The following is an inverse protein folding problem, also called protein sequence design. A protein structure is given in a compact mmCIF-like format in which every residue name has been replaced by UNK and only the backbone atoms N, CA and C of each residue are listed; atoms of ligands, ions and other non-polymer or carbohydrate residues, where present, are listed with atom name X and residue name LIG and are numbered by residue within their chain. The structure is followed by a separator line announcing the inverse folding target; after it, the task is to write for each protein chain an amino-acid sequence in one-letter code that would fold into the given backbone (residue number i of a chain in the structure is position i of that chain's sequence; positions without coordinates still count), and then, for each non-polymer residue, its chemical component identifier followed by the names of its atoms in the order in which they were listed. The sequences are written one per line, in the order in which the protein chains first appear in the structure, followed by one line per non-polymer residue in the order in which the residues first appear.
data_IF_396319751448
#
_entry.id   IF_396319751448
#
_cell.length_a   1.000
_cell.length_b   1.000
_cell.length_c   1.000
_cell.angle_alpha   90.00
_cell.angle_beta   90.00
_cell.angle_gamma   90.00
#
_symmetry.space_group_name_H-M   'P 1'
#
loop_
_entity.id
_entity.type
_entity.pdbx_description
1 polymer ?
#
# COMPACT_ATOMS: atom_id res chain seq x y z
N UNK A 1 -3.47 12.47 -7.39
CA UNK A 1 -4.96 12.39 -6.79
C UNK A 1 -5.00 11.39 -6.10
N UNK A 2 -4.90 11.36 -4.69
CA UNK A 2 -5.37 10.33 -3.72
C UNK A 2 -7.27 9.85 -3.89
N UNK A 3 -6.89 8.86 -3.55
CA UNK A 3 -8.75 8.25 -3.98
C UNK A 3 -10.31 9.35 -3.19
N UNK A 4 -10.79 9.16 -3.55
CA UNK A 4 -12.09 9.90 -3.37
C UNK A 4 -12.24 9.14 -1.43
N UNK A 5 -11.92 10.08 -0.68
CA UNK A 5 -12.39 9.82 0.88
C UNK A 5 -13.35 8.64 1.13
N UNK A 6 -13.54 7.43 1.67
CA UNK A 6 -14.04 6.34 1.75
C UNK A 6 -15.43 7.26 2.90
N UNK A 7 -16.57 6.57 2.68
CA UNK A 7 -17.66 6.94 3.41
C UNK A 7 -17.23 6.25 4.99
N UNK A 8 -16.62 5.36 4.36
CA UNK A 8 -16.09 4.41 6.23
C UNK A 8 -15.40 5.00 6.49
N UNK A 9 -14.56 6.43 6.44
CA UNK A 9 -13.48 6.74 7.39
C UNK A 9 -14.36 7.95 7.80
N UNK A 10 -14.55 7.91 9.34
CA UNK A 10 -14.87 9.15 10.23
C UNK A 10 -13.33 10.20 10.69
N UNK A 11 -13.69 10.41 11.40
CA UNK A 11 -12.88 11.80 12.09
C UNK A 11 -12.66 11.18 13.30
N UNK A 12 -13.22 10.50 13.39
CA UNK A 12 -13.01 8.90 15.08
C UNK A 12 -12.70 8.20 14.41
N UNK A 13 -12.06 7.38 13.41
CA UNK A 13 -11.20 6.35 12.89
C UNK A 13 -9.94 6.19 13.47
N UNK A 14 -9.70 4.91 13.81
CA UNK A 14 -8.04 4.63 14.76
C UNK A 14 -7.37 4.72 13.35
N UNK A 15 -5.84 5.16 14.03
CA UNK A 15 -4.53 5.14 13.15
C UNK A 15 -4.61 3.70 12.07
N UNK A 16 -5.08 2.77 13.11
CA UNK A 16 -4.93 1.14 12.83
C UNK A 16 -6.09 1.06 11.38
N UNK A 17 -7.52 1.76 11.83
CA UNK A 17 -8.62 1.25 10.75
C UNK A 17 -7.67 2.42 8.96
N UNK A 18 -7.22 3.47 9.95
CA UNK A 18 -7.15 4.70 8.24
C UNK A 18 -6.05 4.03 7.74
N UNK A 19 -4.83 3.65 8.45
CA UNK A 19 -4.27 2.65 7.60
C UNK A 19 -4.65 1.64 7.01
N UNK A 20 -5.14 1.35 7.22
CA UNK A 20 -5.80 -0.57 6.66
C UNK A 20 -6.67 0.14 5.63
N UNK A 21 -7.60 1.39 5.72
CA UNK A 21 -8.57 1.80 4.88
C UNK A 21 -7.15 2.51 3.54
N UNK A 22 -6.10 2.57 4.21
CA UNK A 22 -5.22 3.35 2.74
C UNK A 22 -4.42 2.25 1.97
N UNK A 23 -4.32 1.47 2.67
CA UNK A 23 -3.46 -0.14 1.83
C UNK A 23 -4.52 -0.31 1.37
N UNK A 24 -5.41 -0.65 1.29
CA UNK A 24 -6.69 -1.70 0.89
C UNK A 24 -7.22 -1.02 -0.63
N UNK A 25 -6.99 0.58 -0.66
CA UNK A 25 -7.34 1.16 -1.57
C UNK A 25 -6.93 0.58 -3.12
N UNK A 26 -7.27 0.61 -4.15
CA UNK A 26 -7.11 -0.29 -5.43
C UNK A 26 -6.08 0.06 -6.46
N UNK A 27 -5.30 -0.13 -6.78
CA UNK A 27 -4.07 0.47 -7.69
C UNK A 27 -4.49 0.57 -8.92
N UNK A 28 -4.96 1.34 -9.26
CA UNK A 28 -5.24 2.20 -9.99
C UNK A 28 -3.96 2.83 -10.75
N UNK A 29 -4.57 3.06 -11.90
CA UNK A 29 -3.01 3.79 -13.06
C UNK A 29 -3.78 5.41 -12.73
N UNK A 30 -2.87 5.97 -13.28
CA UNK A 30 -3.03 7.95 -12.97
C UNK A 30 -3.87 8.07 -14.29
N UNK A 31 -4.94 8.74 -14.18
CA UNK A 31 -5.82 9.22 -15.43
C UNK A 31 -4.96 9.55 -16.83
N UNK A 32 -5.11 8.70 -17.49
CA UNK A 32 -4.26 8.52 -19.23
C UNK A 32 -3.88 10.25 -19.56
N UNK A 33 -4.81 11.61 -19.33
CA UNK A 33 -4.37 12.54 -19.48
C UNK A 33 -3.22 13.53 -18.77
N UNK A 34 -2.62 12.89 -17.92
CA UNK A 34 -1.24 13.21 -17.24
C UNK A 34 -0.15 13.49 -17.55
N UNK A 35 -0.07 14.51 -18.48
CA UNK A 35 1.69 14.77 -18.73
C UNK A 35 2.46 14.13 -17.50
N UNK A 36 3.71 13.84 -18.23
CA UNK A 36 5.05 13.18 -17.34
C UNK A 36 5.39 12.18 -16.35
N UNK A 37 4.53 11.12 -16.96
CA UNK A 37 5.07 9.56 -16.21
C UNK A 37 4.80 9.13 -17.67
N UNK A 38 5.81 8.68 -18.57
CA UNK A 38 5.92 7.92 -19.53
C UNK A 38 7.65 6.61 -19.56
N UNK A 39 7.99 7.37 -18.44
CA UNK A 39 9.05 6.36 -18.23
C UNK A 39 9.11 6.37 -16.79
N UNK A 40 9.15 4.55 -16.92
CA UNK A 40 9.13 3.83 -15.34
C UNK A 40 10.15 3.79 -14.93
N UNK A 41 11.56 3.60 -15.27
CA UNK A 41 12.86 3.93 -14.50
C UNK A 41 12.81 5.29 -13.92
N UNK A 42 12.89 6.67 -14.30
CA UNK A 42 12.60 8.01 -13.66
C UNK A 42 11.76 7.93 -12.47
N UNK A 43 10.53 7.24 -12.76
CA UNK A 43 9.59 7.24 -11.56
C UNK A 43 10.30 6.61 -10.61
N UNK A 44 11.10 5.16 -10.42
CA UNK A 44 11.39 4.52 -9.29
C UNK A 44 12.96 5.07 -8.90
N UNK A 45 12.99 6.55 -9.87
CA UNK A 45 14.18 6.99 -8.65
C UNK A 45 13.48 8.21 -7.99
N UNK A 46 12.83 8.63 -8.92
CA UNK A 46 11.80 9.66 -8.10
C UNK A 46 11.44 9.39 -6.36
N UNK A 47 10.76 7.92 -6.57
CA UNK A 47 10.01 7.31 -5.59
C UNK A 47 10.85 7.16 -4.40
N UNK A 48 11.93 6.46 -4.68
CA UNK A 48 13.34 6.22 -3.76
C UNK A 48 13.63 6.86 -3.58
N UNK A 49 14.38 7.91 -4.29
CA UNK A 49 14.89 9.51 -3.59
C UNK A 49 13.81 9.91 -2.60
N UNK A 50 12.45 10.04 -2.76
CA UNK A 50 11.21 10.72 -1.70
C UNK A 50 11.62 9.97 -1.07
N UNK A 51 11.57 8.49 -0.94
CA UNK A 51 11.57 7.85 0.31
C UNK A 51 13.09 7.85 1.45
N UNK A 52 14.26 7.61 0.54
CA UNK A 52 15.39 8.27 1.14
C UNK A 52 15.30 9.40 2.18
N UNK A 53 14.73 10.62 1.14
CA UNK A 53 14.71 11.99 1.51
C UNK A 53 14.23 11.71 3.03
N UNK A 54 12.64 11.39 2.84
CA UNK A 54 11.52 11.30 4.18
C UNK A 54 12.37 10.78 5.20
N UNK A 55 13.11 9.56 5.29
CA UNK A 55 13.72 8.52 6.62
C UNK A 55 15.36 9.39 6.89
N UNK A 56 16.15 10.10 6.04
CA UNK A 56 17.33 10.45 6.71
C UNK A 56 16.76 11.94 7.06
N UNK A 57 17.66 12.13 8.62
CA UNK A 57 16.74 13.00 9.79
C UNK A 57 17.47 14.14 8.87
N UNK A 58 18.64 14.23 8.65
CA UNK A 58 19.35 15.55 8.02
C UNK A 58 18.98 16.08 6.58
N UNK A 59 18.20 15.54 5.88
CA UNK A 59 17.84 15.87 4.39
C UNK A 59 16.85 17.14 4.25
N UNK A 60 17.98 18.04 3.23
CA UNK A 60 16.87 19.41 3.06
C UNK A 60 15.54 19.42 2.92
N UNK A 61 15.21 18.05 2.45
CA UNK A 61 13.12 17.84 2.51
C UNK A 61 12.77 17.65 4.20
N UNK A 62 13.55 16.92 4.58
CA UNK A 62 13.07 16.75 6.32
C UNK A 62 13.10 18.31 7.27
N UNK A 63 14.57 18.98 7.04
CA UNK A 63 14.51 20.18 7.46
C UNK A 63 13.15 21.30 7.06
N UNK A 64 13.11 21.09 5.75
CA UNK A 64 12.01 22.08 4.98
C UNK A 64 10.61 21.39 5.57
N UNK A 65 10.22 20.32 5.99
CA UNK A 65 8.91 19.58 6.40
C UNK A 65 8.76 20.20 8.17
N UNK A 66 9.90 20.29 8.71
CA UNK A 66 9.91 20.56 9.88
C UNK A 66 9.50 21.95 10.08
N UNK A 67 10.24 22.74 9.39
CA UNK A 67 10.20 24.43 9.18
C UNK A 67 9.02 24.58 8.65
N UNK A 68 8.04 24.24 7.99
CA UNK A 68 7.05 24.47 7.51
C UNK A 68 5.76 23.45 7.82
N UNK A 69 6.06 23.51 9.68
CA UNK A 69 4.45 22.63 9.98
C UNK A 69 4.62 21.41 9.54
N UNK A 70 5.04 20.46 8.98
CA UNK A 70 4.31 19.14 8.57
C UNK A 70 3.88 19.49 7.03
N UNK A 71 4.10 19.95 6.54
CA UNK A 71 4.00 20.50 5.09
C UNK A 71 5.04 20.03 3.90
N UNK A 72 4.80 19.55 2.94
CA UNK A 72 5.89 19.22 2.17
C UNK A 72 6.01 20.64 1.03
N UNK A 73 4.72 21.59 1.12
CA UNK A 73 4.88 22.86 0.31
C UNK A 73 4.03 22.82 -1.01
N UNK A 74 3.24 22.96 -1.72
CA UNK A 74 2.83 23.73 -2.78
C UNK A 74 3.28 23.03 -3.69
N UNK A 75 4.35 24.00 -4.08
CA UNK A 75 5.44 23.80 -5.46
C UNK A 75 5.84 22.62 -5.35
N UNK A 76 5.98 21.53 -4.22
CA UNK A 76 6.43 19.83 -4.22
C UNK A 76 4.78 19.18 -4.88
N UNK A 77 3.43 19.69 -3.93
CA UNK A 77 2.15 19.41 -4.39
C UNK A 77 1.92 19.08 -5.89
N UNK A 78 2.20 20.62 -6.18
CA UNK A 78 1.89 20.30 -8.12
C UNK A 78 2.51 19.38 -8.72
N UNK A 79 4.05 19.80 -8.03
CA UNK A 79 5.20 18.97 -9.04
C UNK A 79 5.33 17.20 -9.53
N UNK A 80 4.68 16.91 -8.22
CA UNK A 80 4.72 15.51 -7.87
C UNK A 80 3.47 14.78 -7.24
N UNK A 81 2.70 15.41 -6.87
CA UNK A 81 1.51 15.14 -6.24
C UNK A 81 0.57 14.24 -7.57
N UNK A 82 0.74 14.99 -8.94
CA UNK A 82 0.13 14.02 -10.35
C UNK A 82 0.94 13.16 -10.41
N UNK A 83 2.08 12.54 -9.69
CA UNK A 83 2.74 11.33 -10.14
C UNK A 83 2.40 10.22 -9.08
N UNK A 84 2.29 10.45 -8.03
CA UNK A 84 1.33 9.75 -6.89
C UNK A 84 3.06 9.80 -6.02
N UNK A 85 4.00 10.46 -5.81
CA UNK A 85 4.97 10.77 -4.65
C UNK A 85 4.58 11.72 -3.25
N UNK A 86 3.80 11.26 -3.05
CA UNK A 86 2.89 11.67 -2.15
C UNK A 86 2.92 10.61 -0.61
N UNK A 87 2.83 11.42 0.48
CA UNK A 87 2.60 10.31 1.59
C UNK A 87 1.66 9.69 1.54
N UNK A 88 0.52 9.26 0.89
CA UNK A 88 -0.66 8.75 0.77
C UNK A 88 0.49 7.60 0.16
N UNK A 89 1.10 7.64 -1.12
CA UNK A 89 1.82 6.10 -1.36
C UNK A 89 2.54 5.67 -0.07
N UNK A 90 3.63 6.14 0.78
CA UNK A 90 4.30 5.76 1.43
C UNK A 90 3.44 5.03 2.72
N UNK A 91 1.88 5.12 2.71
CA UNK A 91 1.34 4.76 3.62
C UNK A 91 1.10 3.01 3.21
N UNK A 92 0.37 3.66 1.95
CA UNK A 92 -0.29 2.21 0.84
C UNK A 92 1.09 1.14 0.77
N UNK A 93 2.39 1.82 0.46
CA UNK A 93 3.51 0.82 0.39
C UNK A 93 3.99 -0.10 2.22
N UNK A 94 3.59 0.68 3.02
CA UNK A 94 3.67 -0.25 4.39
C UNK A 94 4.61 0.46 4.98
N UNK A 95 5.65 1.78 4.44
CA UNK A 95 6.25 2.32 4.94
C UNK A 95 5.54 3.85 5.93
N UNK A 96 4.63 3.78 5.90
CA UNK A 96 4.14 4.88 7.21
C UNK A 96 2.81 4.52 7.26
N UNK A 97 2.06 5.07 8.90
CA UNK A 97 0.88 4.58 9.10
C UNK A 97 0.09 6.15 8.80
N UNK A 98 -1.47 6.02 8.66
CA UNK A 98 -2.44 7.38 8.22
C UNK A 98 -2.75 7.39 9.66
N UNK A 99 -2.95 8.69 10.05
CA UNK A 99 -3.54 9.14 11.27
C UNK A 99 -4.87 9.25 11.63
N UNK A 100 -5.41 9.63 9.84
CA UNK A 100 -6.58 9.98 9.88
C UNK A 100 -7.00 10.54 8.48
N UNK A 101 -8.49 10.83 8.53
CA UNK A 101 -9.08 11.99 6.92
C UNK A 101 -7.73 12.65 6.21
N UNK A 102 -7.30 13.10 6.53
CA UNK A 102 -6.42 14.19 6.09
C UNK A 102 -5.20 13.73 5.25
N UNK A 103 -5.01 12.21 5.45
CA UNK A 103 -4.24 11.40 4.17
C UNK A 103 -4.66 11.73 2.70
N UNK A 104 -6.00 12.21 2.94
CA UNK A 104 -6.73 11.99 1.09
C UNK A 104 -6.59 13.07 0.54
N UNK A 105 -6.45 14.20 1.59
CA UNK A 105 -6.11 15.71 1.00
C UNK A 105 -5.37 16.97 1.26
N UNK A 106 -4.98 16.34 2.82
CA UNK A 106 -3.72 17.65 2.99
C UNK A 106 -2.52 17.07 4.12
N UNK A 107 -2.13 15.68 3.77
CA UNK A 107 -1.53 15.10 4.50
C UNK A 107 0.32 16.14 4.82
N UNK A 108 -0.04 16.35 6.04
CA UNK A 108 0.83 16.82 6.97
C UNK A 108 1.90 15.62 7.50
N UNK A 109 2.94 15.88 8.07
CA UNK A 109 3.78 15.23 8.66
C UNK A 109 3.07 14.83 10.44
N UNK A 110 3.23 13.97 10.83
CA UNK A 110 2.94 14.03 12.65
C UNK A 110 1.49 14.16 12.68
N UNK A 111 0.84 14.78 12.06
CA UNK A 111 -0.81 15.24 12.28
C UNK A 111 -1.69 13.94 11.42
N UNK A 112 -1.32 14.04 9.93
CA UNK A 112 -2.22 13.13 8.91
C UNK A 112 -2.01 11.90 8.92
N UNK A 113 -0.16 12.07 9.26
CA UNK A 113 -0.10 10.78 9.17
C UNK A 113 1.56 10.25 9.56
N UNK A 114 2.70 9.23 9.79
CA UNK A 114 3.89 9.23 10.07
C UNK A 114 4.66 8.33 9.84
N UNK A 115 5.42 8.26 9.81
CA UNK A 115 6.93 7.46 9.40
C UNK A 115 7.28 5.97 10.07
N UNK A 116 6.97 5.02 9.97
CA UNK A 116 7.46 4.08 10.68
C UNK A 116 9.26 4.13 11.10
N UNK A 117 9.03 3.84 12.69
CA UNK A 117 10.25 3.70 13.16
C UNK A 117 11.49 2.57 12.41
N UNK A 118 12.78 3.04 13.02
CA UNK A 118 13.91 2.48 11.84
C UNK A 118 13.75 1.06 12.30
N UNK A 119 13.46 0.39 13.45
CA UNK A 119 12.74 -1.22 13.98
C UNK A 119 11.70 -1.86 13.44
N UNK A 120 10.65 -0.59 13.20
CA UNK A 120 9.72 -1.40 12.18
C UNK A 120 10.22 -1.87 10.75
N UNK A 121 10.63 -0.62 10.02
CA UNK A 121 11.51 -0.97 8.72
C UNK A 121 12.67 -2.10 8.92
N UNK A 122 13.17 -2.45 9.77
CA UNK A 122 14.18 -3.10 9.62
C UNK A 122 13.44 -4.69 9.74
N UNK A 123 12.34 -4.62 10.38
CA UNK A 123 11.29 -5.91 10.70
C UNK A 123 10.83 -5.92 8.88
N UNK A 124 10.17 -5.12 8.57
CA UNK A 124 9.83 -4.99 6.79
C UNK A 124 11.02 -5.77 5.76
N UNK A 125 11.67 -4.73 5.66
CA UNK A 125 13.95 -4.91 5.03
C UNK A 125 13.20 -6.69 5.24
N UNK A 126 13.78 -7.63 6.68
CA UNK A 126 13.94 -8.63 6.51
C UNK A 126 12.72 -9.57 5.98
N UNK A 127 11.57 -9.26 6.30
CA UNK A 127 10.55 -10.12 5.70
C UNK A 127 10.38 -10.08 4.24
N UNK A 128 10.43 -8.61 3.52
CA UNK A 128 10.80 -8.99 2.41
C UNK A 128 12.15 -9.88 1.88
N UNK A 129 13.31 -9.50 2.07
CA UNK A 129 14.87 -10.36 1.85
C UNK A 129 14.09 -11.78 2.16
N UNK A 130 13.58 -12.03 3.16
CA UNK A 130 13.15 -13.08 3.44
C UNK A 130 12.24 -13.99 2.42
N UNK A 131 11.73 -13.20 1.46
CA UNK A 131 10.68 -13.72 0.84
C UNK A 131 10.89 -13.59 -0.74
N UNK A 132 11.72 -13.12 -0.97
CA UNK A 132 12.64 -12.85 -2.22
C UNK A 132 14.12 -14.18 -2.14
N UNK A 133 14.04 -14.51 -1.25
CA UNK A 133 15.21 -15.98 -1.23
C UNK A 133 14.68 -17.18 -1.58
N UNK A 134 13.17 -17.16 -1.60
CA UNK A 134 12.08 -18.19 -2.25
C UNK A 134 11.87 -18.20 -3.32
N UNK A 135 12.65 -18.68 -4.26
CA UNK A 135 12.23 -18.70 -5.32
C UNK A 135 11.86 -19.60 -6.14
N UNK A 136 11.05 -20.19 -6.92
CA UNK A 136 10.03 -18.65 -7.63
C UNK A 136 9.31 -18.02 -7.12
N UNK A 137 8.78 -18.55 -5.86
CA UNK A 137 7.35 -18.01 -5.74
C UNK A 137 7.51 -16.60 -4.94
N UNK A 138 8.75 -16.68 -3.98
CA UNK A 138 9.78 -15.64 -3.40
C UNK A 138 9.16 -13.98 -3.70
N UNK A 139 9.06 -13.50 -5.12
CA UNK A 139 8.52 -12.45 -5.45
C UNK A 139 7.13 -12.10 -5.18
N UNK A 140 6.34 -12.84 -5.49
CA UNK A 140 4.76 -12.87 -5.53
C UNK A 140 4.31 -13.00 -4.00
N UNK A 141 5.40 -13.58 -2.79
CA UNK A 141 4.65 -13.65 -1.92
C UNK A 141 5.36 -11.94 -1.30
N UNK A 142 6.10 -11.44 -1.77
CA UNK A 142 6.46 -10.01 -1.44
C UNK A 142 5.40 -8.99 -2.02
N UNK A 143 4.98 -9.75 -3.31
CA UNK A 143 4.23 -7.91 -3.93
C UNK A 143 2.72 -8.88 -3.04
N UNK A 144 2.45 -9.57 -2.44
CA UNK A 144 1.31 -9.64 -1.61
C UNK A 144 1.37 -8.54 -0.43
N UNK A 145 2.47 -8.99 0.14
CA UNK A 145 2.89 -8.02 1.11
C UNK A 145 2.81 -6.75 1.39
N UNK A 146 3.31 -6.31 0.23
CA UNK A 146 3.50 -4.83 -0.20
C UNK A 146 2.04 -3.90 -0.94
N UNK A 147 1.30 -4.87 -1.94
CA UNK A 147 0.76 -4.41 -2.56
C UNK A 147 -0.63 -4.69 -2.46
N UNK A 148 -0.83 -5.97 -1.46
CA UNK A 148 -2.26 -6.46 -1.38
C UNK A 148 -2.18 -8.18 -2.48
N UNK A 149 -3.10 -8.85 -2.09
CA UNK A 149 -3.24 -9.84 -2.87
C UNK A 149 -3.75 -9.67 -4.40
N UNK A 150 -4.75 -8.80 -4.36
CA UNK A 150 -5.40 -8.72 -6.06
C UNK A 150 -4.36 -7.98 -6.89
N UNK A 151 -3.32 -6.98 -6.39
CA UNK A 151 -2.39 -6.76 -7.21
C UNK A 151 -0.87 -7.67 -7.47
N UNK A 152 -0.79 -8.88 -6.66
CA UNK A 152 0.32 -9.70 -6.92
C UNK A 152 -0.27 -10.63 -7.54
N UNK A 153 -2.14 -11.08 -7.65
CA UNK A 153 -2.24 -11.95 -8.81
C UNK A 153 -2.30 -11.39 -9.87
N UNK A 154 -3.00 -10.40 -10.04
CA UNK A 154 -2.72 -9.31 -11.77
C UNK A 154 -1.34 -9.14 -12.21
N UNK A 155 -0.22 -9.14 -11.09
CA UNK A 155 1.20 -9.46 -11.46
C UNK A 155 1.17 -10.75 -12.20
N UNK A 156 1.10 -11.70 -11.71
CA UNK A 156 1.14 -12.79 -12.23
C UNK A 156 0.47 -13.47 -13.23
N UNK A 157 -0.71 -12.83 -13.32
CA UNK A 157 -1.38 -12.98 -14.72
C UNK A 157 -0.78 -12.75 -15.93
N UNK A 158 0.12 -11.75 -15.76
CA UNK A 158 0.66 -11.37 -16.91
C UNK A 158 1.96 -11.74 -16.84
N UNK A 159 2.53 -13.05 -16.50
CA UNK A 159 3.87 -13.50 -16.14
C UNK A 159 4.88 -12.36 -15.45
N UNK A 160 4.78 -11.38 -15.17
CA UNK A 160 5.49 -10.40 -14.95
C UNK A 160 6.40 -11.34 -13.31
N UNK A 161 5.73 -12.10 -12.46
CA UNK A 161 5.96 -12.83 -11.52
C UNK A 161 5.72 -13.85 -11.12
N UNK A 162 6.20 -14.74 -10.74
CA UNK A 162 5.46 -16.41 -10.82
C UNK A 162 4.53 -16.73 -9.60
N UNK A 163 3.04 -16.41 -9.77
CA UNK A 163 2.59 -16.63 -8.38
C UNK A 163 2.27 -18.66 -8.15
N UNK A 164 2.06 -18.12 -6.14
CA UNK A 164 1.38 -19.28 -6.26
C UNK A 164 0.34 -20.31 -6.42
N UNK A 165 -0.42 -20.67 -6.78
CA UNK A 165 -1.45 -21.27 -6.81
C UNK A 165 -1.79 -22.40 -5.46
N UNK A 166 -2.36 -20.86 -4.86
CA UNK A 166 -3.35 -21.85 -4.07
C UNK A 166 -4.16 -22.88 -4.87
N UNK A 167 -3.60 -23.78 -4.32
CA UNK A 167 -4.59 -25.23 -4.98
C UNK A 167 -5.92 -24.68 -4.99
N UNK A 168 -6.75 -24.20 -5.83
CA UNK A 168 -8.37 -23.70 -6.28
C UNK A 168 -8.91 -24.28 -5.03
N UNK A 169 -9.55 -23.87 -4.52
CA UNK A 169 -10.76 -24.62 -3.46
C UNK A 169 -11.78 -24.81 -4.64
N UNK A 170 -11.95 -26.03 -5.24
CA UNK A 170 -12.69 -26.69 -5.92
C UNK A 170 -13.95 -26.14 -5.31
N UNK A 171 -15.17 -25.48 -6.06
CA UNK A 171 -16.60 -24.85 -5.84
C UNK A 171 -17.00 -26.20 -5.28
N UNK A 172 -16.85 -27.33 -5.35
CA UNK A 172 -17.50 -28.72 -5.16
C UNK A 172 -17.14 -29.22 -3.97
N UNK A 173 -16.62 -29.17 -2.98
CA UNK A 173 -16.28 -29.75 -1.45
C UNK A 173 -17.30 -29.78 -0.46
N UNK A 174 -18.49 -28.68 -0.88
CA UNK A 174 -19.58 -28.46 -0.15
C UNK A 174 -21.24 -28.84 -1.16
N UNK A 175 -21.66 -30.01 -1.05
CA UNK A 175 -22.94 -30.53 -0.75
C UNK A 175 -22.70 -32.15 -0.29
N UNK A 176 -22.30 -31.95 0.98
CA UNK A 176 -22.77 -33.20 1.81
C UNK A 176 -23.95 -33.83 1.81
N UNK A 177 -24.70 -34.49 0.90
CA UNK A 177 -26.30 -34.30 1.44
C UNK A 177 -26.92 -35.04 2.52
N UNK A 178 -27.74 -34.23 3.65
CA UNK A 178 -28.25 -34.64 5.09
C UNK A 178 -28.89 -36.14 4.21
N UNK A 179 -28.36 -37.11 5.07
CA UNK A 179 -29.09 -38.39 5.27
C UNK A 179 -29.97 -38.39 5.75
N UNK A 180 -31.47 -38.16 5.41
CA UNK A 180 -32.72 -38.66 5.68
C UNK A 180 -32.85 -40.17 6.43
N UNK A 181 -32.17 -40.29 7.50
CA UNK A 181 -32.84 -41.59 8.46
C UNK A 181 -34.57 -41.42 9.25
N UNK A 182 -35.06 -41.62 8.81
CA UNK A 182 -36.82 -41.71 9.11
C UNK A 182 -36.50 -42.06 10.61
N UNK A 183 -37.00 -41.63 11.99
CA UNK A 183 -37.08 -42.52 12.91
C UNK A 183 -38.33 -43.13 12.86
N UNK A 184 -38.63 -44.39 13.10
CA UNK A 184 -39.92 -45.36 12.52
C UNK A 184 -40.42 -45.28 14.08
N UNK A 185 -41.65 -44.39 15.01
CA UNK A 185 -42.21 -44.65 16.44
C UNK A 185 -42.73 -45.83 15.83
N UNK A 186 -42.76 -47.19 17.02
CA UNK A 186 -43.59 -47.88 17.39
C UNK A 186 -44.25 -47.47 19.06
#
# INVERSE_FOLDING_TARGET
MHGKKPSSLTSSSSQANATLIVRNTPWDAPPAKKRGMSQANIFLVMMSTFIIAMYEPTSPLRRYIKAHGGALGTQWTDKHGAKGITPFNLVRLGLATAKGCSIFHSPKVDHGWSLLTTSALTKIHRDIVRCLKDLPYGPYDAAVFLFGRERADALSEKEELKGRLLTKRNPTDNIGEPSNKRCRTT
#
